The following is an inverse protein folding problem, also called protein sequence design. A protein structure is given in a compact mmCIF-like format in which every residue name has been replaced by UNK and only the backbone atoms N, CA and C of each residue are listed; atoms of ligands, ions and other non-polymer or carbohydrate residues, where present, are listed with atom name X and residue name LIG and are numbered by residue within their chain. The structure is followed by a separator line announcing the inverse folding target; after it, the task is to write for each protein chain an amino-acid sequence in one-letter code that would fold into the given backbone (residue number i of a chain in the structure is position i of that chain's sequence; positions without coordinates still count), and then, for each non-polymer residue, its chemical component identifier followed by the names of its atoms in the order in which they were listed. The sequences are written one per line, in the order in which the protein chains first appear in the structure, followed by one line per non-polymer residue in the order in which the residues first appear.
data_IF_612170517382
#
_entry.id   IF_612170517382
#
_cell.length_a   1.000
_cell.length_b   1.000
_cell.length_c   1.000
_cell.angle_alpha   90.00
_cell.angle_beta   90.00
_cell.angle_gamma   90.00
#
_symmetry.space_group_name_H-M   'P 1'
#
loop_
_entity.id
_entity.type
_entity.pdbx_description
1 polymer ?
#
# COMPACT_ATOMS: atom_id res chain seq x y z
N UNK A 1 -13.06 -1.43 -12.17
CA UNK A 1 -12.10 -1.47 -12.45
C UNK A 1 -11.80 0.48 -11.84
N UNK A 2 -10.73 0.23 -10.64
CA UNK A 2 -10.29 1.76 -10.45
C UNK A 2 -9.54 2.28 -11.51
N UNK A 3 -9.58 3.54 -11.86
CA UNK A 3 -8.65 4.52 -12.10
C UNK A 3 -7.79 4.21 -12.52
N UNK A 4 -6.96 4.06 -11.86
CA UNK A 4 -5.55 3.75 -11.77
C UNK A 4 -5.02 2.66 -12.80
N UNK A 5 -5.83 1.30 -12.83
CA UNK A 5 -5.59 0.31 -13.75
C UNK A 5 -5.68 0.34 -15.11
N UNK A 6 -6.78 1.87 -15.76
CA UNK A 6 -7.08 2.03 -17.21
C UNK A 6 -5.74 2.93 -17.65
N UNK A 7 -4.87 3.53 -16.50
CA UNK A 7 -3.74 4.48 -16.94
C UNK A 7 -2.15 3.20 -17.18
N UNK A 8 -2.52 2.33 -16.48
CA UNK A 8 -1.30 1.34 -16.28
C UNK A 8 -1.57 0.47 -17.20
N UNK A 9 -2.32 0.12 -17.94
CA UNK A 9 -2.92 -0.50 -19.51
C UNK A 9 -2.40 0.15 -20.27
N UNK A 10 -2.79 1.52 -20.26
CA UNK A 10 -2.57 2.51 -21.21
C UNK A 10 -0.91 2.84 -21.60
N UNK A 11 -0.72 2.70 -20.38
CA UNK A 11 1.04 2.95 -20.51
C UNK A 11 1.96 1.94 -20.97
N UNK A 12 1.44 0.67 -20.35
CA UNK A 12 2.36 -0.57 -20.90
C UNK A 12 1.95 -0.76 -22.17
N UNK A 13 0.74 -0.96 -22.77
CA UNK A 13 0.47 -0.59 -24.18
C UNK A 13 0.83 0.00 -25.37
N UNK A 14 1.07 1.56 -24.47
CA UNK A 14 2.09 2.35 -25.74
C UNK A 14 3.17 2.36 -25.65
N UNK A 15 3.72 2.07 -24.43
CA UNK A 15 5.33 1.27 -24.31
C UNK A 15 5.72 0.17 -25.19
N UNK A 16 4.71 -0.82 -25.36
CA UNK A 16 4.75 -1.76 -26.18
C UNK A 16 5.06 -1.50 -27.49
N UNK A 17 3.55 -0.65 -27.91
CA UNK A 17 4.02 -0.13 -29.22
C UNK A 17 5.34 0.86 -29.81
N UNK A 18 5.57 1.57 -28.80
CA UNK A 18 6.85 2.47 -28.84
C UNK A 18 7.76 1.37 -29.46
N UNK A 19 8.05 0.57 -28.53
CA UNK A 19 9.31 -0.52 -28.47
C UNK A 19 9.50 -1.36 -29.89
N UNK A 20 8.20 -1.44 -30.71
CA UNK A 20 7.78 -2.31 -32.01
C UNK A 20 7.96 -1.15 -32.87
N UNK A 21 7.61 -0.01 -32.56
CA UNK A 21 7.93 1.15 -33.61
C UNK A 21 9.28 1.36 -33.65
N UNK A 22 10.34 1.26 -32.42
CA UNK A 22 11.60 1.83 -32.50
C UNK A 22 12.20 0.69 -33.17
N UNK A 23 11.94 -0.24 -32.74
CA UNK A 23 12.49 -1.37 -33.25
C UNK A 23 12.64 -1.86 -35.17
N UNK A 24 11.16 -1.16 -35.75
CA UNK A 24 11.34 -1.66 -36.94
C UNK A 24 11.99 -0.45 -37.48
N UNK A 25 12.30 1.15 -37.02
CA UNK A 25 12.78 1.98 -36.92
C UNK A 25 14.19 1.73 -37.19
N UNK A 26 14.78 0.66 -36.00
CA UNK A 26 16.31 0.87 -36.35
C UNK A 26 16.50 -0.14 -36.79
N UNK A 27 15.58 -0.69 -37.97
CA UNK A 27 16.59 -1.91 -39.32
C UNK A 27 17.44 -1.47 -40.02
N UNK A 28 18.50 -1.73 -39.90
CA UNK A 28 19.14 -0.82 -41.30
C UNK A 28 18.53 -1.29 -42.50
N UNK A 29 19.03 -0.62 -43.09
CA UNK A 29 18.24 -0.67 -44.89
C UNK A 29 19.33 -1.28 -45.30
N UNK A 30 19.12 -2.76 -45.64
CA UNK A 30 19.89 -3.85 -46.84
C UNK A 30 20.96 -3.11 -47.69
N UNK A 31 22.01 -3.58 -46.93
CA UNK A 31 23.44 -2.78 -48.34
C UNK A 31 22.84 -3.12 -49.67
N UNK A 32 22.43 -2.39 -49.82
CA UNK A 32 22.58 -2.28 -51.83
C UNK A 32 24.08 -3.07 -51.97
N UNK A 33 23.91 -4.76 -52.07
CA UNK A 33 25.57 -4.79 -52.79
C UNK A 33 25.21 -4.37 -54.30
N UNK A 34 26.38 -4.02 -54.57
CA UNK A 34 26.49 -3.18 -56.08
C UNK A 34 26.50 -4.52 -56.33
N UNK A 35 25.75 -5.00 -57.78
CA UNK A 35 25.53 -6.36 -57.79
C UNK A 35 27.17 -6.93 -58.45
N UNK A 36 27.59 -8.27 -58.26
CA UNK A 36 28.60 -8.99 -58.20
C UNK A 36 29.11 -8.57 -59.92
N UNK A 37 29.92 -7.81 -59.80
CA UNK A 37 30.83 -7.13 -60.90
C UNK A 37 30.98 -8.92 -61.75
N UNK A 38 29.56 -8.58 -62.59
CA UNK A 38 30.13 -10.10 -63.36
C UNK A 38 31.13 -10.35 -64.17
N UNK A 39 31.75 -11.74 -64.02
CA UNK A 39 32.47 -12.33 -64.40
C UNK A 39 32.91 -11.48 -65.92
N UNK A 40 33.74 -10.12 -65.75
CA UNK A 40 34.81 -9.86 -67.21
C UNK A 40 35.02 -11.13 -67.62
N UNK A 41 35.03 -11.52 -68.93
CA UNK A 41 36.40 -12.11 -68.90
C UNK A 41 37.34 -11.52 -68.78
N UNK A 42 39.06 -12.51 -68.77
CA UNK A 42 40.01 -11.70 -68.58
C UNK A 42 40.55 -11.64 -69.87
N UNK A 43 40.44 -10.22 -70.09
CA UNK A 43 41.18 -9.76 -71.68
C UNK A 43 42.56 -10.63 -71.59
N UNK A 44 42.52 -11.12 -73.14
CA UNK A 44 43.57 -12.23 -73.15
C UNK A 44 44.82 -10.85 -73.25
N UNK A 45 45.99 -10.98 -72.63
CA UNK A 45 47.01 -10.44 -72.62
C UNK A 45 47.28 -9.80 -74.55
N UNK A 46 47.49 -10.58 -75.29
CA UNK A 46 47.54 -10.23 -76.69
C UNK A 46 46.13 -9.08 -77.07
N UNK A 47 45.32 -9.12 -76.47
CA UNK A 47 43.84 -7.88 -77.06
C UNK A 47 44.22 -6.68 -75.89
N UNK A 48 44.84 -6.76 -74.69
CA UNK A 48 45.13 -6.05 -74.12
C UNK A 48 46.98 -4.85 -74.40
N UNK A 49 47.75 -6.08 -74.89
CA UNK A 49 48.75 -5.25 -74.91
C UNK A 49 48.95 -4.96 -76.42
N UNK A 50 48.88 -5.43 -77.47
CA UNK A 50 48.66 -5.79 -78.74
C UNK A 50 48.70 -6.42 -79.85
N UNK A 51 48.41 -7.11 -80.82
CA UNK A 51 48.59 -8.39 -81.79
C UNK A 51 50.19 -8.39 -82.04
N UNK A 52 50.99 -7.09 -81.85
CA UNK A 52 52.51 -7.21 -82.13
C UNK A 52 53.34 -8.03 -81.18
N UNK A 53 52.63 -8.01 -79.88
CA UNK A 53 53.47 -9.20 -79.46
C UNK A 53 52.96 -10.46 -79.24
N UNK A 54 52.75 -10.84 -80.01
CA UNK A 54 52.17 -12.57 -80.44
C UNK A 54 53.80 -13.34 -81.42
N UNK A 55 53.85 -14.14 -80.93
CA UNK A 55 55.04 -14.94 -81.30
C UNK A 55 55.60 -14.90 -83.20
N UNK A 56 54.40 -15.20 -83.63
CA UNK A 56 54.53 -15.16 -84.79
C UNK A 56 54.84 -14.04 -85.38
N UNK A 57 54.65 -12.75 -85.05
CA UNK A 57 55.08 -11.63 -86.05
C UNK A 57 56.32 -11.52 -85.55
N UNK A 58 57.00 -11.82 -84.03
CA UNK A 58 58.48 -11.44 -83.42
C UNK A 58 58.95 -12.05 -84.41
N UNK A 59 59.11 -13.55 -84.49
CA UNK A 59 60.11 -14.26 -85.50
C UNK A 59 60.05 -13.67 -86.44
N UNK A 60 59.14 -13.32 -87.35
CA UNK A 60 59.50 -12.63 -89.09
C UNK A 60 60.31 -11.37 -89.12
N UNK A 61 60.51 -10.99 -87.82
CA UNK A 61 61.46 -9.53 -87.67
C UNK A 61 63.43 -9.84 -87.88
N UNK A 62 64.20 -9.05 -88.05
CA UNK A 62 65.37 -8.96 -88.42
C UNK A 62 66.00 -9.08 -87.19
N UNK A 63 67.30 -10.29 -86.76
CA UNK A 63 67.36 -10.15 -85.11
C UNK A 63 67.80 -9.27 -84.50
N UNK A 64 68.15 -8.16 -84.53
CA UNK A 64 68.48 -6.89 -83.76
C UNK A 64 66.85 -6.15 -83.19
N UNK A 65 65.89 -6.54 -84.37
CA UNK A 65 64.85 -5.49 -83.89
C UNK A 65 64.07 -6.77 -83.14
N UNK A 66 64.01 -8.35 -83.35
CA UNK A 66 63.89 -9.36 -82.71
C UNK A 66 63.34 -8.90 -81.17
N UNK A 67 65.18 -8.77 -80.78
CA UNK A 67 65.44 -9.14 -79.39
C UNK A 67 64.83 -7.94 -78.81
N UNK A 68 65.07 -6.72 -79.38
CA UNK A 68 64.67 -5.30 -78.45
C UNK A 68 62.85 -5.99 -78.42
N UNK A 69 61.98 -6.20 -79.41
CA UNK A 69 60.67 -6.26 -79.21
C UNK A 69 60.36 -7.61 -78.61
N UNK A 70 61.07 -8.35 -78.03
CA UNK A 70 61.27 -9.41 -77.33
C UNK A 70 60.83 -8.88 -76.16
N UNK A 71 62.25 -8.28 -75.63
CA UNK A 71 62.52 -7.97 -74.26
C UNK A 71 61.63 -7.00 -73.97
N UNK A 72 60.79 -6.04 -75.20
CA UNK A 72 59.78 -4.59 -74.94
C UNK A 72 58.04 -5.44 -74.25
N UNK A 73 57.93 -6.86 -75.01
CA UNK A 73 56.74 -7.44 -75.34
C UNK A 73 56.96 -7.98 -73.53
N UNK A 74 58.23 -8.72 -73.11
CA UNK A 74 58.26 -9.58 -71.68
C UNK A 74 58.25 -8.72 -70.76
N UNK A 75 58.44 -6.91 -70.75
CA UNK A 75 58.28 -6.05 -69.86
C UNK A 75 56.91 -5.55 -69.69
N UNK A 76 56.26 -5.97 -70.81
CA UNK A 76 54.46 -5.64 -70.92
C UNK A 76 53.92 -6.56 -70.90
N UNK A 77 54.00 -7.98 -70.44
CA UNK A 77 53.60 -9.07 -69.83
C UNK A 77 53.73 -8.99 -68.41
N UNK A 78 55.33 -8.76 -67.60
CA UNK A 78 55.45 -8.76 -66.62
C UNK A 78 54.39 -7.37 -65.71
N UNK A 79 54.45 -6.65 -66.55
CA UNK A 79 53.14 -5.50 -66.07
C UNK A 79 51.82 -5.67 -65.97
N UNK A 80 51.49 -6.63 -67.22
CA UNK A 80 50.43 -7.21 -67.33
C UNK A 80 49.93 -7.87 -66.38
N UNK A 81 50.75 -8.86 -65.46
CA UNK A 81 50.84 -9.92 -64.60
C UNK A 81 50.13 -9.28 -63.39
N UNK A 82 51.01 -8.47 -63.03
CA UNK A 82 51.16 -7.42 -61.82
C UNK A 82 49.78 -6.80 -61.73
N UNK A 83 49.08 -6.34 -62.62
CA UNK A 83 47.99 -5.91 -63.01
C UNK A 83 46.71 -6.39 -62.60
N UNK A 84 47.11 -7.60 -63.52
CA UNK A 84 46.24 -8.88 -63.13
C UNK A 84 46.03 -9.48 -61.64
N UNK A 85 47.25 -9.71 -60.93
CA UNK A 85 46.95 -10.03 -59.72
C UNK A 85 46.84 -8.97 -58.62
N UNK A 86 47.09 -7.24 -58.71
CA UNK A 86 46.16 -6.29 -58.47
C UNK A 86 44.89 -6.54 -58.18
N UNK A 87 44.34 -6.86 -59.17
CA UNK A 87 42.80 -6.67 -59.53
C UNK A 87 42.17 -8.12 -59.50
N UNK A 88 43.05 -9.41 -59.02
CA UNK A 88 42.48 -10.46 -58.01
C UNK A 88 42.55 -10.16 -56.97
N UNK A 89 43.18 -9.67 -56.32
CA UNK A 89 43.03 -9.16 -54.71
C UNK A 89 42.76 -8.05 -54.54
N UNK A 90 41.93 -6.79 -55.26
CA UNK A 90 40.93 -6.16 -54.95
C UNK A 90 39.82 -6.75 -55.17
N UNK A 91 39.40 -7.43 -56.16
CA UNK A 91 38.20 -8.02 -56.01
C UNK A 91 38.14 -9.03 -54.51
N UNK A 92 39.00 -9.89 -54.36
CA UNK A 92 39.25 -10.49 -52.96
C UNK A 92 38.85 -9.94 -51.75
N UNK A 93 39.35 -8.54 -51.71
CA UNK A 93 39.16 -7.36 -50.75
C UNK A 93 37.43 -7.47 -51.00
N UNK A 94 37.10 -6.69 -52.18
CA UNK A 94 36.13 -6.66 -51.91
C UNK A 94 34.67 -7.44 -52.28
N UNK A 95 35.00 -8.32 -52.40
CA UNK A 95 34.27 -9.93 -51.66
C UNK A 95 33.93 -10.27 -50.25
N UNK A 96 35.21 -9.88 -49.42
CA UNK A 96 35.15 -9.98 -48.18
C UNK A 96 34.34 -9.15 -47.69
N UNK A 97 34.47 -7.74 -48.17
CA UNK A 97 33.95 -6.65 -47.75
C UNK A 97 32.23 -6.72 -47.69
N UNK A 98 32.14 -7.41 -48.56
CA UNK A 98 30.64 -7.41 -49.19
C UNK A 98 30.47 -8.65 -47.82
N UNK A 99 30.89 -9.57 -47.80
CA UNK A 99 30.51 -10.44 -46.74
C UNK A 99 30.73 -10.34 -45.44
N UNK A 100 31.79 -9.17 -44.91
CA UNK A 100 31.25 -8.95 -43.82
C UNK A 100 30.17 -7.85 -43.50
N UNK A 101 29.83 -7.15 -44.40
CA UNK A 101 28.66 -6.47 -44.41
C UNK A 101 27.54 -7.06 -44.55
N UNK A 102 27.28 -8.13 -44.72
CA UNK A 102 26.36 -9.13 -44.61
C UNK A 102 26.05 -9.93 -43.07
N UNK A 103 27.21 -10.07 -42.64
CA UNK A 103 27.39 -10.26 -41.12
C UNK A 103 26.70 -9.22 -40.01
N UNK A 104 27.37 -7.99 -40.67
CA UNK A 104 27.60 -7.20 -39.77
C UNK A 104 25.60 -7.01 -39.87
N UNK A 105 25.61 -6.70 -40.60
CA UNK A 105 23.75 -6.73 -40.73
C UNK A 105 23.05 -7.33 -40.05
N UNK A 106 23.14 -8.65 -40.18
CA UNK A 106 22.70 -9.66 -39.52
C UNK A 106 22.65 -9.34 -38.07
N UNK A 107 24.02 -9.45 -37.44
CA UNK A 107 24.25 -9.14 -35.95
C UNK A 107 23.32 -7.94 -35.64
N UNK A 108 23.37 -6.72 -36.29
CA UNK A 108 22.81 -5.75 -35.69
C UNK A 108 20.99 -5.95 -35.42
N UNK A 109 20.70 -6.83 -36.78
CA UNK A 109 19.07 -7.24 -36.48
C UNK A 109 19.09 -7.71 -35.36
N UNK A 110 19.89 -8.62 -34.87
CA UNK A 110 19.73 -9.98 -33.77
C UNK A 110 19.77 -9.27 -32.81
N UNK A 111 20.73 -7.74 -32.65
CA UNK A 111 20.76 -7.07 -31.37
C UNK A 111 19.64 -6.46 -31.21
N UNK A 112 18.85 -5.53 -32.45
CA UNK A 112 17.86 -4.84 -31.88
C UNK A 112 16.16 -5.92 -31.76
N UNK A 113 16.44 -7.36 -31.99
CA UNK A 113 15.23 -7.73 -31.55
C UNK A 113 15.74 -8.22 -30.24
N UNK A 114 16.77 -8.24 -29.66
CA UNK A 114 17.42 -8.66 -28.15
C UNK A 114 17.00 -7.81 -27.32
N UNK A 115 17.13 -6.56 -27.49
CA UNK A 115 16.78 -5.33 -27.23
C UNK A 115 15.70 -4.91 -26.58
N UNK A 116 14.62 -5.41 -27.69
CA UNK A 116 13.23 -4.92 -27.69
C UNK A 116 12.87 -6.34 -26.79
N UNK A 117 12.74 -7.43 -26.88
CA UNK A 117 12.62 -8.31 -26.05
C UNK A 117 13.38 -8.06 -24.43
N UNK A 118 14.51 -7.35 -24.25
CA UNK A 118 14.94 -6.87 -23.03
C UNK A 118 14.00 -5.89 -22.37
N UNK A 119 13.63 -5.19 -22.95
CA UNK A 119 12.54 -3.60 -22.69
C UNK A 119 11.18 -4.61 -22.06
N UNK A 120 10.47 -5.74 -23.17
CA UNK A 120 9.53 -6.70 -22.18
C UNK A 120 9.31 -7.18 -20.94
N UNK A 121 10.96 -7.95 -21.14
CA UNK A 121 11.08 -8.33 -19.76
C UNK A 121 11.27 -7.44 -18.53
N UNK A 122 11.65 -5.97 -18.72
CA UNK A 122 11.95 -5.53 -17.91
C UNK A 122 10.49 -4.79 -17.56
N UNK A 123 9.14 -4.66 -18.66
CA UNK A 123 8.19 -4.15 -18.52
C UNK A 123 7.49 -5.33 -17.44
N UNK A 124 7.44 -6.70 -18.05
CA UNK A 124 7.18 -7.51 -17.19
C UNK A 124 7.40 -7.51 -15.64
N UNK A 125 8.45 -7.33 -15.44
CA UNK A 125 9.38 -7.35 -14.05
C UNK A 125 8.44 -6.21 -13.10
N UNK A 126 8.44 -4.99 -13.98
CA UNK A 126 8.05 -3.97 -13.22
C UNK A 126 6.51 -4.50 -12.96
N UNK A 127 5.87 -4.89 -13.72
CA UNK A 127 4.58 -5.10 -13.38
C UNK A 127 4.16 -6.28 -12.29
N UNK A 128 5.41 -6.61 -12.26
CA UNK A 128 4.96 -8.11 -11.26
C UNK A 128 5.39 -7.72 -10.08
N UNK A 129 6.29 -6.63 -9.54
CA UNK A 129 6.67 -6.05 -8.53
C UNK A 129 5.80 -5.33 -8.00
N UNK A 130 4.88 -4.00 -8.70
CA UNK A 130 3.80 -3.75 -8.58
C UNK A 130 2.69 -4.33 -8.08
N UNK A 131 2.41 -5.86 -8.81
CA UNK A 131 1.27 -6.55 -8.26
C UNK A 131 1.50 -7.28 -6.96
N UNK A 132 2.91 -7.41 -7.12
CA UNK A 132 3.83 -8.05 -5.55
C UNK A 132 3.22 -6.82 -4.62
N UNK A 133 3.92 -5.84 -4.19
CA UNK A 133 3.39 -4.78 -3.24
C UNK A 133 1.71 -4.76 -3.33
N UNK A 134 1.00 -5.09 -3.87
CA UNK A 134 -0.56 -4.48 -3.88
C UNK A 134 -0.62 -5.97 -3.50
N UNK A 135 -0.95 -6.80 -3.47
CA UNK A 135 -0.64 -8.27 -2.92
C UNK A 135 -0.18 -8.12 -1.19
N UNK A 136 0.66 -7.83 -1.28
CA UNK A 136 0.85 -7.56 0.43
C UNK A 136 0.25 -6.91 0.92
N UNK A 137 -0.05 -5.81 0.66
CA UNK A 137 -0.96 -4.33 1.25
C UNK A 137 -2.03 -5.35 1.32
N UNK A 138 -2.62 -6.11 0.33
CA UNK A 138 -3.89 -6.59 1.07
C UNK A 138 -4.00 -7.53 1.96
N UNK A 139 -2.84 -8.46 1.61
CA UNK A 139 -2.47 -9.62 2.51
C UNK A 139 -2.94 -8.81 4.08
N UNK A 140 -1.39 -7.70 4.11
CA UNK A 140 -1.79 -6.65 5.65
C UNK A 140 -2.67 -6.72 5.93
N UNK A 141 -3.67 -5.48 5.43
CA UNK A 141 -4.94 -5.69 5.90
C UNK A 141 -6.02 -6.40 6.38
N UNK A 142 -5.84 -7.27 5.33
CA UNK A 142 -6.50 -8.80 5.91
C UNK A 142 -6.18 -9.50 7.52
N UNK A 143 -4.75 -9.26 6.98
CA UNK A 143 -4.32 -9.87 8.58
C UNK A 143 -4.54 -8.77 10.14
N UNK A 144 -4.39 -7.70 9.66
CA UNK A 144 -4.91 -6.75 10.63
C UNK A 144 -6.60 -7.05 10.77
N UNK A 145 -7.53 -7.18 9.84
CA UNK A 145 -8.44 -7.51 10.44
C UNK A 145 -8.94 -8.96 11.17
N UNK A 146 -8.45 -9.77 10.46
CA UNK A 146 -8.81 -10.98 11.38
C UNK A 146 -8.07 -10.63 12.56
N UNK A 147 -6.71 -10.13 13.30
CA UNK A 147 -6.51 -9.84 14.39
C UNK A 147 -7.57 -8.83 15.07
N UNK A 148 -8.06 -7.86 14.73
CA UNK A 148 -9.13 -7.07 15.33
C UNK A 148 -10.41 -8.17 15.46
N UNK A 149 -10.79 -8.72 14.21
CA UNK A 149 -11.61 -9.95 14.60
C UNK A 149 -11.93 -11.26 15.75
N UNK A 150 -10.12 -10.63 16.59
CA UNK A 150 -10.35 -11.99 17.39
C UNK A 150 -9.63 -11.33 18.69
N UNK A 151 -10.41 -9.72 18.97
CA UNK A 151 -9.99 -9.36 19.92
C UNK A 151 -11.24 -9.52 20.49
N UNK A 152 -11.56 -9.40 22.05
CA UNK A 152 -12.65 -9.39 22.81
C UNK A 152 -13.39 -7.68 22.73
N UNK A 153 -14.69 -8.60 22.39
CA UNK A 153 -15.45 -6.64 21.90
C UNK A 153 -16.72 -6.65 23.48
N UNK A 154 -16.01 -5.79 24.20
CA UNK A 154 -16.90 -5.00 25.08
C UNK A 154 -17.50 -4.31 25.14
N UNK A 155 -19.01 -4.30 25.81
CA UNK A 155 -20.01 -3.42 26.48
C UNK A 155 -20.35 -3.34 27.58
N UNK A 156 -20.79 -2.69 28.15
CA UNK A 156 -21.14 -2.23 29.52
C UNK A 156 -22.09 -1.54 29.27
N UNK A 157 -23.37 -1.88 29.93
CA UNK A 157 -25.13 -1.84 30.52
C UNK A 157 -25.06 -0.94 32.25
N UNK A 158 -25.51 -0.27 32.14
CA UNK A 158 -26.02 0.36 33.77
C UNK A 158 -26.86 0.55 33.87
N UNK A 159 -27.50 -0.09 35.17
CA UNK A 159 -29.18 0.09 35.54
C UNK A 159 -28.78 0.32 37.28
N UNK A 160 -29.99 1.23 37.71
CA UNK A 160 -30.31 1.90 39.27
C UNK A 160 -30.39 0.29 39.46
N UNK A 161 -29.81 -0.33 40.68
CA UNK A 161 -30.80 -1.58 41.46
C UNK A 161 -31.28 -0.65 42.54
N UNK A 162 -31.03 -0.13 43.51
CA UNK A 162 -32.06 0.46 44.50
C UNK A 162 -32.45 1.79 44.61
N UNK A 163 -33.34 1.56 45.17
CA UNK A 163 -33.93 3.36 45.75
C UNK A 163 -33.11 4.51 45.74
N UNK A 164 -33.06 5.84 45.32
CA UNK A 164 -32.18 6.72 46.18
C UNK A 164 -32.92 7.14 47.38
N UNK A 165 -31.76 6.94 48.01
CA UNK A 165 -32.05 7.31 49.59
C UNK A 165 -31.20 8.35 49.82
N UNK A 166 -31.77 9.46 50.69
CA UNK A 166 -31.73 10.81 51.17
C UNK A 166 -31.10 10.60 52.44
N UNK A 167 -29.96 11.36 52.71
CA UNK A 167 -29.37 11.71 54.25
C UNK A 167 -28.50 13.18 54.62
N UNK A 168 -28.36 13.69 55.31
CA UNK A 168 -27.65 14.20 55.86
C UNK A 168 -26.12 14.87 54.76
N UNK A 169 -25.50 13.97 54.29
CA UNK A 169 -24.53 14.03 53.40
C UNK A 169 -24.46 14.28 52.01
N UNK A 170 -25.36 13.59 51.63
CA UNK A 170 -26.68 14.06 50.49
C UNK A 170 -27.26 12.77 49.78
N UNK A 171 -27.28 12.19 48.68
CA UNK A 171 -27.95 11.11 48.10
C UNK A 171 -26.89 10.08 47.80
N UNK A 172 -27.35 8.59 47.95
CA UNK A 172 -26.84 7.12 47.44
C UNK A 172 -27.87 6.06 46.96
N UNK A 173 -27.26 5.58 46.51
CA UNK A 173 -28.00 4.50 45.39
C UNK A 173 -27.51 3.37 45.12
N UNK A 174 -27.70 2.38 44.97
CA UNK A 174 -27.01 1.00 43.77
C UNK A 174 -26.90 0.84 42.94
N UNK A 175 -26.09 0.70 41.91
CA UNK A 175 -25.68 0.75 40.53
C UNK A 175 -25.26 -0.78 39.98
N UNK A 176 -26.18 -1.36 39.15
CA UNK A 176 -25.83 -2.86 38.31
C UNK A 176 -25.04 -2.09 36.92
N UNK A 177 -23.78 -2.94 36.94
CA UNK A 177 -23.20 -2.59 36.05
C UNK A 177 -22.89 -4.13 35.35
N UNK A 178 -23.77 -4.23 33.99
CA UNK A 178 -23.24 -5.30 33.31
C UNK A 178 -22.16 -5.33 31.96
N UNK A 179 -21.84 -5.98 32.19
CA UNK A 179 -20.18 -6.24 31.35
C UNK A 179 -20.41 -7.65 30.07
N UNK A 180 -20.51 -7.45 28.81
CA UNK A 180 -20.78 -8.35 27.95
C UNK A 180 -19.42 -8.21 26.82
N UNK A 181 -19.05 -9.39 26.44
CA UNK A 181 -18.27 -9.90 25.60
C UNK A 181 -18.70 -10.41 24.48
N UNK A 182 -19.07 -9.41 23.39
CA UNK A 182 -19.43 -9.73 22.43
C UNK A 182 -18.28 -10.48 21.27
N UNK A 183 -17.23 -10.26 21.79
CA UNK A 183 -16.08 -10.81 20.59
C UNK A 183 -15.87 -12.27 20.60
N UNK A 184 -15.39 -12.61 20.09
CA UNK A 184 -14.79 -14.19 19.63
C UNK A 184 -13.93 -14.74 20.67
N UNK A 185 -13.37 -14.27 21.48
CA UNK A 185 -12.17 -14.48 22.32
C UNK A 185 -12.51 -14.00 23.76
N UNK A 186 -11.73 -15.07 24.63
CA UNK A 186 -12.01 -14.41 26.43
C UNK A 186 -11.45 -13.09 26.71
N UNK A 187 -11.98 -12.04 27.29
CA UNK A 187 -11.80 -11.31 27.97
C UNK A 187 -11.14 -11.33 29.39
N UNK A 188 -9.55 -11.41 29.50
CA UNK A 188 -8.80 -11.84 30.82
C UNK A 188 -8.54 -10.52 31.66
N UNK A 189 -8.37 -10.93 32.99
CA UNK A 189 -7.32 -9.38 33.70
C UNK A 189 -8.84 -8.55 33.56
N UNK A 190 -10.16 -8.78 33.46
CA UNK A 190 -10.89 -7.91 33.51
C UNK A 190 -10.71 -7.60 34.67
N UNK A 191 -10.74 -5.79 34.71
CA UNK A 191 -11.00 -4.91 36.14
C UNK A 191 -11.60 -3.70 35.63
N UNK A 192 -12.40 -3.32 36.40
CA UNK A 192 -13.73 -2.54 36.54
C UNK A 192 -13.52 -1.54 37.82
N UNK A 193 -13.46 -0.20 37.63
CA UNK A 193 -13.18 0.60 38.59
C UNK A 193 -14.74 1.50 38.42
N UNK A 194 -14.78 1.98 39.27
CA UNK A 194 -16.31 3.48 39.36
C UNK A 194 -15.96 4.65 39.96
N UNK A 195 -16.64 5.88 39.20
CA UNK A 195 -15.87 7.01 40.14
C UNK A 195 -17.82 7.41 39.99
N UNK A 196 -17.83 8.63 41.27
CA UNK A 196 -18.83 9.42 41.03
C UNK A 196 -18.18 10.87 40.47
N UNK A 197 -18.87 11.75 39.63
CA UNK A 197 -18.66 12.84 39.26
C UNK A 197 -19.65 14.12 38.89
N UNK A 198 -19.02 15.37 39.74
CA UNK A 198 -20.22 16.20 39.61
C UNK A 198 -20.23 16.67 38.65
N UNK A 199 -21.24 17.15 38.21
CA UNK A 199 -21.76 17.55 36.49
C UNK A 199 -20.90 18.84 36.50
N UNK A 200 -20.61 19.64 37.26
CA UNK A 200 -19.64 21.44 37.26
C UNK A 200 -18.33 20.43 36.60
N UNK A 201 -17.52 19.29 37.21
CA UNK A 201 -16.12 18.74 36.17
C UNK A 201 -16.51 18.42 34.89
N UNK A 202 -17.73 18.02 34.44
CA UNK A 202 -17.67 17.53 32.64
C UNK A 202 -17.72 18.85 32.05
N UNK A 203 -18.18 20.63 32.88
CA UNK A 203 -18.16 21.82 32.09
C UNK A 203 -17.01 22.39 31.92
N UNK A 204 -15.69 22.12 33.01
CA UNK A 204 -14.52 22.64 33.00
C UNK A 204 -13.94 21.75 32.19
N UNK A 205 -14.27 20.28 32.24
CA UNK A 205 -12.95 19.02 32.12
C UNK A 205 -13.39 18.75 30.67
N UNK A 206 -14.53 20.07 29.51
CA UNK A 206 -14.27 19.44 27.80
C UNK A 206 -13.37 19.12 27.31
N UNK A 207 -12.23 19.42 27.24
CA UNK A 207 -11.08 19.23 26.67
C UNK A 207 -10.26 18.29 27.35
N UNK A 208 -10.26 18.08 28.96
CA UNK A 208 -8.82 17.39 29.54
C UNK A 208 -9.81 16.03 30.28
N UNK A 209 -11.28 15.81 29.82
CA UNK A 209 -12.35 14.65 30.76
C UNK A 209 -11.84 12.87 30.19
N UNK A 210 -11.40 13.57 28.60
CA UNK A 210 -11.33 11.84 28.09
C UNK A 210 -9.52 11.14 28.72
N UNK A 211 -8.75 12.38 29.01
CA UNK A 211 -7.54 12.22 29.50
C UNK A 211 -7.49 11.68 30.49
N UNK A 212 -8.30 12.33 31.98
CA UNK A 212 -8.28 11.71 33.19
C UNK A 212 -9.10 10.76 33.13
N UNK A 213 -10.47 10.03 32.25
CA UNK A 213 -10.64 8.71 32.28
C UNK A 213 -9.47 7.64 31.55
N UNK A 214 -8.51 8.04 30.56
CA UNK A 214 -7.63 7.56 30.34
C UNK A 214 -6.47 7.30 31.45
N UNK A 215 -6.06 7.90 31.84
CA UNK A 215 -5.09 8.09 33.73
C UNK A 215 -5.95 7.02 34.64
N UNK A 216 -7.01 7.47 34.79
CA UNK A 216 -7.82 6.63 35.91
C UNK A 216 -7.87 5.01 35.26
N UNK A 217 -8.19 4.72 34.01
CA UNK A 217 -8.11 3.29 33.48
C UNK A 217 -6.89 2.74 33.38
N UNK A 218 -5.71 3.53 33.40
CA UNK A 218 -4.41 3.35 33.34
C UNK A 218 -3.69 2.97 35.17
N UNK A 219 -4.67 3.27 35.64
CA UNK A 219 -4.30 3.02 37.84
C UNK A 219 -5.33 2.16 37.93
N UNK A 220 -6.12 1.43 37.55
CA UNK A 220 -6.54 0.31 38.12
C UNK A 220 -5.85 -0.73 38.25
N UNK A 221 -5.72 -1.18 39.60
CA UNK A 221 -4.74 -2.20 40.09
C UNK A 221 -5.93 -3.67 40.60
N UNK A 222 -5.81 -4.66 39.92
CA UNK A 222 -6.38 -6.01 41.02
C UNK A 222 -6.14 -6.04 41.89
N UNK A 223 -6.89 -5.62 43.24
CA UNK A 223 -6.77 -6.19 44.27
C UNK A 223 -5.87 -7.37 44.99
N UNK A 224 -6.32 -8.44 44.22
CA UNK A 224 -5.45 -9.96 44.22
C UNK A 224 -3.91 -10.18 43.40
N UNK A 225 -4.15 -9.07 42.56
CA UNK A 225 -3.30 -9.47 41.17
C UNK A 225 -3.93 -9.96 40.21
N UNK A 226 -5.02 -10.46 40.42
CA UNK A 226 -5.69 -11.19 38.90
C UNK A 226 -7.39 -10.86 38.74
N UNK A 227 -7.37 -10.24 37.65
CA UNK A 227 -9.02 -9.86 37.27
C UNK A 227 -10.03 -10.90 36.73
N UNK A 228 -10.98 -10.48 36.77
CA UNK A 228 -12.03 -11.69 36.27
C UNK A 228 -11.85 -12.08 34.78
N UNK A 229 -12.57 -13.26 34.36
CA UNK A 229 -12.76 -13.76 32.80
C UNK A 229 -13.79 -13.26 32.33
N UNK A 230 -13.84 -12.59 31.25
CA UNK A 230 -15.91 -12.99 30.50
C UNK A 230 -15.43 -13.26 29.09
N UNK A 231 -15.76 -15.04 29.01
CA UNK A 231 -16.23 -15.68 28.22
C UNK A 231 -17.10 -14.83 26.69
N UNK A 232 -16.61 -14.81 25.52
CA UNK A 232 -17.51 -14.97 24.47
C UNK A 232 -19.11 -15.12 25.18
N UNK A 233 -19.87 -14.18 24.25
CA UNK A 233 -21.56 -14.26 24.58
C UNK A 233 -21.72 -14.45 26.21
N UNK A 234 -20.91 -14.25 27.07
CA UNK A 234 -21.23 -14.14 28.42
C UNK A 234 -21.30 -12.65 28.89
N UNK A 235 -21.93 -12.45 30.10
CA UNK A 235 -21.32 -11.41 31.28
C UNK A 235 -21.05 -11.03 32.58
N UNK A 236 -20.34 -10.64 33.01
CA UNK A 236 -20.29 -10.01 34.16
C UNK A 236 -21.22 -8.83 34.81
N UNK A 237 -21.53 -9.24 36.15
CA UNK A 237 -22.06 -7.92 37.09
C UNK A 237 -21.53 -7.77 38.43
N UNK A 238 -21.30 -6.41 38.27
CA UNK A 238 -20.75 -5.35 39.01
C UNK A 238 -21.15 -4.38 39.63
N UNK A 239 -21.61 -4.51 41.34
CA UNK A 239 -22.47 -3.70 41.70
C UNK A 239 -21.26 -2.64 42.55
N UNK A 240 -22.10 -1.45 42.30
CA UNK A 240 -21.55 -0.40 42.57
C UNK A 240 -22.08 0.62 43.73
N UNK A 241 -21.68 1.12 44.57
CA UNK A 241 -22.77 2.27 44.93
C UNK A 241 -22.56 4.04 44.64
N UNK A 242 -23.42 4.59 44.11
CA UNK A 242 -23.41 5.82 43.33
C UNK A 242 -23.70 7.21 45.02
N UNK A 243 -22.77 7.71 44.94
CA UNK A 243 -22.57 8.76 45.51
C UNK A 243 -22.93 10.37 45.42
N UNK A 244 -23.79 10.88 45.69
CA UNK A 244 -23.65 12.54 45.77
C UNK A 244 -24.01 13.17 46.59
N UNK A 245 -22.97 13.88 47.12
CA UNK A 245 -22.52 14.95 48.22
C UNK A 245 -23.46 16.30 48.07
N UNK A 246 -23.60 16.53 49.41
CA UNK A 246 -24.75 17.50 49.34
C UNK A 246 -23.97 18.80 48.60
N UNK A 247 -22.64 19.08 48.97
CA UNK A 247 -22.12 20.39 47.70
C UNK A 247 -22.54 20.42 46.58
N UNK A 248 -22.76 19.18 45.48
CA UNK A 248 -22.98 18.93 44.44
C UNK A 248 -24.90 19.82 44.34
N UNK A 249 -25.49 19.69 45.00
CA UNK A 249 -26.76 20.85 44.72
C UNK A 249 -26.90 21.66 44.65
N UNK A 250 -27.46 22.12 43.31
CA UNK A 250 -27.77 23.34 43.25
C UNK A 250 -28.95 23.84 42.62
N UNK A 251 -29.45 24.66 42.97
CA UNK A 251 -30.92 25.56 42.29
C UNK A 251 -31.08 25.41 41.13
N UNK A 252 -32.15 24.29 40.46
CA UNK A 252 -32.72 24.57 39.31
C UNK A 252 -32.95 26.15 38.32
N UNK A 253 -33.61 26.33 37.32
CA UNK A 253 -34.10 27.50 36.68
C UNK A 253 -35.39 28.01 37.52
N UNK A 254 -35.83 26.98 38.75
CA UNK A 254 -37.36 27.41 39.31
C UNK A 254 -36.94 27.46 40.85
N UNK A 255 -35.47 27.60 40.90
CA UNK A 255 -35.05 28.13 42.16
C UNK A 255 -34.82 26.67 43.54
N UNK A 256 -35.78 25.70 42.65
CA UNK A 256 -35.39 23.88 43.64
C UNK A 256 -34.44 23.41 43.43
N UNK A 257 -33.63 23.15 44.69
CA UNK A 257 -32.28 22.27 44.93
C UNK A 257 -32.61 20.75 44.54
N UNK A 258 -31.43 20.60 43.24
CA UNK A 258 -31.63 19.45 42.03
C UNK A 258 -30.24 19.45 42.43
N UNK A 259 -29.86 18.01 41.80
CA UNK A 259 -28.55 17.04 41.79
C UNK A 259 -28.41 16.23 40.39
N UNK A 260 -27.26 16.40 39.37
CA UNK A 260 -27.20 15.53 38.16
C UNK A 260 -26.28 14.28 38.48
N UNK A 261 -26.65 13.58 39.17
CA UNK A 261 -25.35 12.27 39.85
C UNK A 261 -24.78 11.68 38.12
N UNK A 262 -23.53 11.68 37.64
CA UNK A 262 -22.78 11.49 36.79
C UNK A 262 -21.92 10.26 37.57
N UNK A 263 -21.73 9.32 36.55
CA UNK A 263 -21.39 8.03 37.40
C UNK A 263 -20.32 7.77 35.75
N UNK A 264 -18.88 7.98 35.74
CA UNK A 264 -18.36 7.11 35.25
C UNK A 264 -17.55 5.94 35.59
N UNK A 265 -17.19 4.82 34.59
CA UNK A 265 -17.83 3.59 34.49
C UNK A 265 -16.34 3.19 33.81
N UNK A 266 -15.22 2.63 34.25
CA UNK A 266 -13.90 1.98 33.94
C UNK A 266 -13.53 1.18 33.56
N UNK A 267 -13.35 0.48 32.44
CA UNK A 267 -12.64 -0.61 32.94
C UNK A 267 -11.10 -1.21 31.77
N UNK A 268 -10.52 -2.42 32.14
CA UNK A 268 -9.69 -2.81 31.58
C UNK A 268 -9.20 -4.13 31.11
N UNK A 269 -9.24 -4.44 30.46
CA UNK A 269 -8.71 -5.91 29.77
C UNK A 269 -7.54 -6.35 29.33
N UNK A 270 -7.33 -7.52 28.88
CA UNK A 270 -6.54 -8.51 28.05
C UNK A 270 -7.12 -9.19 27.35
N UNK A 271 -6.49 -9.71 26.04
CA UNK A 271 -7.29 -10.57 25.01
C UNK A 271 -6.48 -12.12 25.57
N UNK A 272 -7.19 -12.65 25.66
CA UNK A 272 -6.98 -14.15 25.99
C UNK A 272 -6.31 -14.58 25.16
N UNK A 273 -6.08 -14.60 23.72
CA UNK A 273 -5.56 -14.97 22.90
C UNK A 273 -3.96 -14.57 22.68
N UNK A 274 -3.65 -12.86 23.08
CA UNK A 274 -2.28 -11.88 23.16
C UNK A 274 -2.71 -11.05 24.66
N UNK A 275 -2.23 -11.71 25.12
CA UNK A 275 -1.59 -11.03 26.78
C UNK A 275 -1.48 -9.44 26.78
N UNK A 276 -0.46 -9.13 25.52
CA UNK A 276 -0.33 -7.65 25.16
C UNK A 276 -0.80 -6.94 24.46
N UNK A 277 -2.17 -7.42 24.40
CA UNK A 277 -3.43 -6.62 23.97
C UNK A 277 -4.19 -6.14 25.11
N UNK A 278 -4.12 -4.65 25.53
CA UNK A 278 -4.89 -4.51 26.42
C UNK A 278 -5.87 -3.59 25.33
N UNK A 279 -7.07 -3.83 26.11
CA UNK A 279 -8.22 -2.86 26.30
C UNK A 279 -8.87 -2.21 26.92
N UNK A 280 -9.39 -1.06 26.69
CA UNK A 280 -9.87 0.13 27.98
C UNK A 280 -10.99 0.62 27.07
N UNK A 281 -12.18 0.55 28.19
CA UNK A 281 -13.23 1.00 27.69
C UNK A 281 -13.75 1.82 29.23
N UNK A 282 -14.02 3.33 28.79
CA UNK A 282 -14.76 4.20 29.67
C UNK A 282 -15.62 4.87 29.29
N UNK A 283 -17.05 5.10 30.30
CA UNK A 283 -18.23 5.45 29.63
C UNK A 283 -18.81 6.48 30.89
N UNK A 284 -19.46 7.19 30.42
CA UNK A 284 -20.08 8.11 31.56
C UNK A 284 -21.84 8.14 31.61
N UNK A 285 -22.30 8.10 32.66
CA UNK A 285 -23.62 7.83 32.67
C UNK A 285 -24.27 9.37 33.59
N UNK A 286 -25.24 9.75 32.96
CA UNK A 286 -26.17 10.57 34.04
C UNK A 286 -27.23 9.94 34.56
N UNK A 287 -27.62 9.82 35.38
CA UNK A 287 -29.17 8.97 36.33
C UNK A 287 -29.95 10.66 36.56
N UNK A 288 -31.23 9.80 36.82
CA UNK A 288 -32.14 10.93 37.29
C UNK A 288 -33.51 10.91 36.78
N UNK A 289 -34.46 11.79 37.17
CA UNK A 289 -35.59 11.22 36.49
C UNK A 289 -36.02 12.99 35.83
N UNK A 290 -36.74 12.81 34.73
CA UNK A 290 -36.95 13.93 33.97
C UNK A 290 -37.58 15.11 34.60
N UNK A 291 -37.20 16.36 34.18
CA UNK A 291 -38.01 17.12 34.75
C UNK A 291 -39.70 17.30 34.72
N UNK A 292 -40.02 18.03 35.41
CA UNK A 292 -41.67 17.99 34.76
C UNK A 292 -42.41 18.63 34.17
N UNK A 293 -40.98 20.01 33.91
CA UNK A 293 -41.40 21.13 33.11
C UNK A 293 -40.58 21.06 31.90
N UNK A 294 -39.55 19.75 31.54
CA UNK A 294 -39.12 19.85 30.50
C UNK A 294 -40.19 19.44 28.74
N UNK A 295 -40.44 20.78 28.14
CA UNK A 295 -40.98 20.48 26.96
C UNK A 295 -40.50 19.35 26.34
N UNK A 296 -41.35 18.53 25.27
CA UNK A 296 -41.28 17.03 24.60
C UNK A 296 -40.09 17.63 23.37
N UNK A 297 -39.77 19.09 23.59
CA UNK A 297 -38.94 19.67 21.96
C UNK A 297 -37.61 20.05 22.52
N UNK A 298 -37.12 19.49 24.09
CA UNK A 298 -35.49 19.79 24.26
C UNK A 298 -35.17 18.33 25.10
N UNK A 299 -34.47 17.76 23.74
CA UNK A 299 -33.74 16.44 23.86
C UNK A 299 -32.57 16.14 24.74
N UNK A 300 -32.34 17.87 25.47
CA UNK A 300 -31.40 17.80 26.13
C UNK A 300 -31.67 18.39 27.47
N UNK A 301 -33.18 17.48 28.17
CA UNK A 301 -33.14 17.71 29.39
C UNK A 301 -32.41 16.97 30.12
N UNK A 302 -31.56 17.41 30.73
CA UNK A 302 -30.56 16.95 32.02
C UNK A 302 -31.13 16.23 33.11
N UNK A 303 -31.42 15.05 33.05
CA UNK A 303 -31.83 14.04 34.46
C UNK A 303 -31.40 14.62 35.68
N UNK A 304 -31.72 15.32 36.37
CA UNK A 304 -31.81 15.42 37.65
C UNK A 304 -32.65 14.63 38.88
N UNK A 305 -32.23 14.41 40.10
CA UNK A 305 -32.45 14.03 41.25
C UNK A 305 -32.86 15.51 42.38
N UNK A 306 -34.34 15.50 42.77
CA UNK A 306 -34.52 16.11 43.58
C UNK A 306 -35.15 15.83 44.80
N UNK A 307 -34.50 16.23 46.50
CA UNK A 307 -34.45 15.88 47.56
C UNK A 307 -35.69 15.97 48.04
N UNK A 308 -36.59 16.74 47.45
CA UNK A 308 -37.99 16.89 48.08
C UNK A 308 -39.06 15.99 47.21
N UNK A 309 -38.57 14.81 46.80
CA UNK A 309 -39.56 13.83 46.31
C UNK A 309 -39.43 12.75 46.76
N UNK A 310 -38.17 12.57 47.78
CA UNK A 310 -38.40 11.41 48.96
C UNK A 310 -37.46 10.39 48.24
N UNK A 311 -37.92 9.20 48.83
CA UNK A 311 -37.18 8.16 48.31
C UNK A 311 -37.74 7.54 46.73
N UNK A 312 -36.84 7.47 45.86
CA UNK A 312 -37.15 7.48 44.64
C UNK A 312 -37.12 6.15 43.93
N UNK A 313 -37.79 5.01 43.76
CA UNK A 313 -37.63 4.07 43.41
C UNK A 313 -37.01 3.62 41.91
N UNK A 314 -36.15 2.61 42.00
CA UNK A 314 -35.24 2.43 40.04
C UNK A 314 -35.86 2.51 39.18
N UNK A 315 -37.30 2.02 38.66
CA UNK A 315 -38.26 2.36 37.64
C UNK A 315 -38.22 3.37 37.56
N UNK A 316 -38.08 4.29 38.06
CA UNK A 316 -38.45 6.31 38.21
C UNK A 316 -37.36 6.80 37.85
N UNK A 317 -36.20 6.34 37.90
CA UNK A 317 -34.83 6.67 37.46
C UNK A 317 -34.42 6.27 36.10
N UNK A 318 -34.09 7.15 35.35
CA UNK A 318 -33.47 7.15 33.91
C UNK A 318 -32.42 6.77 33.68
N UNK A 319 -31.45 6.47 33.05
CA UNK A 319 -30.18 6.26 32.61
C UNK A 319 -29.54 7.07 31.24
N UNK A 320 -28.83 7.99 31.04
CA UNK A 320 -28.00 8.26 29.87
C UNK A 320 -27.01 8.82 29.86
N UNK A 321 -26.31 7.79 28.80
CA UNK A 321 -25.11 7.74 27.86
C UNK A 321 -24.44 8.87 28.00
N UNK A 322 -23.55 9.45 27.92
CA UNK A 322 -23.01 10.76 27.66
C UNK A 322 -22.28 10.65 26.43
N UNK A 323 -22.06 10.69 25.62
CA UNK A 323 -21.73 10.60 24.29
C UNK A 323 -20.09 11.31 23.87
N UNK A 324 -20.10 12.21 24.84
CA UNK A 324 -18.69 12.90 24.71
C UNK A 324 -17.65 12.14 25.56
N UNK A 325 -18.08 11.56 26.79
CA UNK A 325 -17.16 10.83 27.57
C UNK A 325 -16.84 9.50 27.01
N UNK A 326 -17.29 8.49 25.89
CA UNK A 326 -16.49 7.23 25.65
C UNK A 326 -15.49 7.30 24.93
N UNK A 327 -14.40 6.29 26.07
CA UNK A 327 -12.74 6.21 25.74
C UNK A 327 -13.21 4.80 25.39
N UNK A 328 -12.68 4.24 23.90
CA UNK A 328 -12.51 2.79 23.52
C UNK A 328 -11.45 2.44 23.30
N UNK A 329 -10.04 1.94 23.59
CA UNK A 329 -8.91 1.32 22.70
C UNK A 329 -8.83 0.02 22.98
#
# INVERSE_FOLDING_TARGET
MAPGYRLFFFTAFLSLVIAVALGSLLQPERPNLVGSIGQREQPNFYRAVGSDCQPARISVLPVKLRTRKADACAKAEEQYREANDSLVQARRAADAADASAIVAYEQTRIAAWGFSAGILTLLAAFAAAFFAERAAHHTKRSADAAEQALRPWITMEIEPESSVRWDDDGAWFNVLVKVYNHGSVPAVNFLIDFANVPMEAIAILQGNFRKEIEGKIDSITAPDGFGEIITPGKYAEFRFQAEVNQEWFLPDTTGKICCAPLVAVFCRYQSANDLKLNGKLGQCYMFGVRPPLARKAQPAANLVLYPDQGEIEPSKIKVRLLPLSSVAK
#
